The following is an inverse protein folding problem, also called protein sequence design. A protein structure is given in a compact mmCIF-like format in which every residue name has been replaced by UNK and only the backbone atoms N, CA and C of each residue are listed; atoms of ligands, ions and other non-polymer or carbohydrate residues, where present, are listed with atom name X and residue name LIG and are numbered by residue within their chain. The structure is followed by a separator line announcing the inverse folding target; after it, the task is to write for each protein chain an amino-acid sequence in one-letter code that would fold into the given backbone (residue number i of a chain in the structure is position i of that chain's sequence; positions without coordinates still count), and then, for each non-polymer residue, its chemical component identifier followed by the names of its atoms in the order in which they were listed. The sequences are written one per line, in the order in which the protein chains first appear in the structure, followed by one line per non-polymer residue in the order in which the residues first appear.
data_IF_590453101182
#
_entry.id   IF_590453101182
#
_cell.length_a   1.000
_cell.length_b   1.000
_cell.length_c   1.000
_cell.angle_alpha   90.00
_cell.angle_beta   90.00
_cell.angle_gamma   90.00
#
_symmetry.space_group_name_H-M   'P 1'
#
loop_
_entity.id
_entity.type
_entity.pdbx_description
1 polymer ?
#
# COMPACT_ATOMS: atom_id res chain seq x y z
N UNK A 1 54.76 51.96 14.01
CA UNK A 1 54.48 50.40 13.83
C UNK A 1 54.50 50.19 15.48
N UNK A 2 52.69 50.09 15.84
CA UNK A 2 52.98 50.01 16.97
C UNK A 2 53.06 48.33 17.36
N UNK A 3 54.13 48.27 18.47
CA UNK A 3 54.19 46.52 18.70
C UNK A 3 53.10 46.19 19.45
N UNK A 4 53.15 44.83 18.74
CA UNK A 4 51.76 43.21 18.83
C UNK A 4 51.41 43.20 20.53
N UNK A 5 52.56 44.01 21.59
CA UNK A 5 52.59 43.94 23.00
C UNK A 5 51.47 45.01 23.78
N UNK A 6 51.11 45.75 22.74
CA UNK A 6 50.19 47.01 23.33
C UNK A 6 49.00 46.52 23.24
N UNK A 7 48.74 45.13 22.07
CA UNK A 7 46.56 44.80 21.43
C UNK A 7 46.38 43.89 22.15
N UNK A 8 47.65 43.01 22.84
CA UNK A 8 47.52 41.65 23.80
C UNK A 8 47.20 42.21 25.51
N UNK A 9 47.82 43.21 25.92
CA UNK A 9 47.71 44.14 27.15
C UNK A 9 45.83 45.15 27.14
N UNK A 10 45.65 45.71 26.19
CA UNK A 10 44.30 45.75 25.82
C UNK A 10 43.61 45.19 26.01
N UNK A 11 43.57 43.88 25.43
CA UNK A 11 42.50 42.59 25.44
C UNK A 11 42.22 41.68 26.88
N UNK A 12 43.36 42.02 27.25
CA UNK A 12 43.28 41.24 28.81
C UNK A 12 42.84 42.74 29.59
N UNK A 13 43.37 43.51 29.54
CA UNK A 13 42.01 44.78 30.51
C UNK A 13 41.03 44.73 30.08
N UNK A 14 40.55 44.35 28.87
CA UNK A 14 39.10 44.50 28.66
C UNK A 14 38.51 42.95 28.76
N UNK A 15 39.29 42.41 28.87
CA UNK A 15 38.35 40.81 29.70
C UNK A 15 38.05 40.76 31.24
N UNK A 16 38.99 41.25 31.85
CA UNK A 16 39.39 41.49 33.27
C UNK A 16 38.01 42.68 33.58
N UNK A 17 37.65 43.31 33.17
CA UNK A 17 36.50 44.61 33.01
C UNK A 17 35.07 43.77 33.72
N UNK A 18 35.14 43.79 35.04
CA UNK A 18 33.84 43.07 35.59
C UNK A 18 32.22 43.36 34.56
N UNK A 19 32.27 44.29 33.84
CA UNK A 19 30.65 44.33 32.94
C UNK A 19 31.25 43.33 31.94
N UNK A 20 32.21 43.45 31.72
CA UNK A 20 32.98 42.55 30.38
C UNK A 20 32.52 41.17 30.99
N UNK A 21 32.97 40.42 31.82
CA UNK A 21 32.78 39.02 32.47
C UNK A 21 31.24 38.60 32.85
N UNK A 22 30.92 39.41 33.38
CA UNK A 22 28.88 39.86 33.64
C UNK A 22 28.51 39.60 31.99
N UNK A 23 28.67 40.36 31.06
CA UNK A 23 28.43 39.91 29.60
C UNK A 23 28.37 38.60 29.02
N UNK A 24 29.82 38.21 28.86
CA UNK A 24 30.40 37.35 28.55
C UNK A 24 29.34 35.66 29.10
N UNK A 25 29.49 36.04 30.33
CA UNK A 25 28.58 35.26 31.96
C UNK A 25 27.06 34.80 30.80
N UNK A 26 26.63 36.20 31.07
CA UNK A 26 24.86 36.40 30.72
C UNK A 26 24.76 35.49 29.08
N UNK A 27 25.77 35.81 28.18
CA UNK A 27 26.21 35.34 26.69
C UNK A 27 25.51 33.57 27.30
N UNK A 28 27.05 33.23 27.53
CA UNK A 28 27.19 31.64 27.88
C UNK A 28 25.92 31.00 28.10
N UNK A 29 25.52 31.61 29.45
CA UNK A 29 24.07 30.98 29.75
C UNK A 29 23.11 31.02 28.86
N UNK A 30 22.92 31.73 28.15
CA UNK A 30 21.83 31.89 26.76
C UNK A 30 22.36 31.27 25.75
N UNK A 31 23.65 31.15 25.73
CA UNK A 31 23.81 30.19 24.37
C UNK A 31 23.61 28.51 25.25
N UNK A 32 23.74 28.13 26.48
CA UNK A 32 23.28 27.04 27.14
C UNK A 32 21.83 26.76 26.84
N UNK A 33 21.71 27.36 27.50
CA UNK A 33 19.74 27.58 27.41
C UNK A 33 19.25 27.69 25.70
N UNK A 34 19.75 28.18 24.86
CA UNK A 34 19.26 28.05 23.67
C UNK A 34 19.51 26.38 23.20
N UNK A 35 20.93 26.10 23.34
CA UNK A 35 21.24 24.53 23.26
C UNK A 35 20.44 23.70 23.59
N UNK A 36 20.18 23.73 24.97
CA UNK A 36 19.30 23.08 25.42
C UNK A 36 17.95 22.32 24.80
N UNK A 37 17.28 24.24 25.15
CA UNK A 37 15.84 24.36 24.02
C UNK A 37 15.56 23.34 22.63
N UNK A 38 17.60 23.35 21.63
CA UNK A 38 16.74 22.58 20.37
C UNK A 38 17.37 21.59 20.80
N UNK A 39 18.41 21.08 21.69
CA UNK A 39 18.64 19.24 21.80
C UNK A 39 17.65 18.65 22.12
N UNK A 40 17.27 19.33 23.39
CA UNK A 40 16.18 18.40 24.38
C UNK A 40 15.17 18.06 23.63
N UNK A 41 13.80 18.73 22.53
CA UNK A 41 13.47 18.02 21.85
C UNK A 41 13.23 16.81 20.68
N UNK A 42 14.64 17.10 20.39
CA UNK A 42 15.31 16.11 19.40
C UNK A 42 15.56 14.91 19.98
N UNK A 43 16.12 15.08 20.94
CA UNK A 43 16.89 13.94 22.02
C UNK A 43 15.36 13.01 22.51
N UNK A 44 14.08 13.88 22.97
CA UNK A 44 12.97 13.04 23.01
C UNK A 44 12.39 12.07 22.11
N UNK A 45 12.41 12.85 20.74
CA UNK A 45 12.01 12.49 19.57
C UNK A 45 12.98 11.14 19.04
N UNK A 46 14.05 10.93 19.19
CA UNK A 46 15.10 10.09 19.21
C UNK A 46 14.84 8.75 19.92
N UNK A 47 14.37 9.34 21.06
CA UNK A 47 14.36 8.12 22.54
C UNK A 47 12.83 7.70 22.29
N UNK A 48 12.08 8.08 21.78
CA UNK A 48 10.29 7.67 21.21
C UNK A 48 10.73 6.81 20.44
N UNK A 49 11.32 6.94 19.10
CA UNK A 49 11.42 6.39 17.76
C UNK A 49 12.15 4.95 18.06
N UNK A 50 13.32 5.30 18.94
CA UNK A 50 14.25 3.86 19.68
C UNK A 50 13.16 3.19 20.22
N UNK A 51 12.12 3.51 21.15
CA UNK A 51 11.25 2.83 22.15
C UNK A 51 10.40 1.79 21.33
N UNK A 52 10.00 3.01 20.30
CA UNK A 52 9.15 2.53 19.04
C UNK A 52 9.60 1.04 18.52
N UNK A 53 10.91 1.34 17.95
CA UNK A 53 11.75 0.16 16.99
C UNK A 53 11.73 -1.00 17.76
N UNK A 54 12.18 -0.20 18.95
CA UNK A 54 12.47 -1.62 20.66
C UNK A 54 11.03 -2.35 20.52
N UNK A 55 10.16 -2.05 20.68
CA UNK A 55 8.47 -2.09 20.97
C UNK A 55 8.10 -3.18 19.13
N UNK A 56 8.31 -3.02 18.57
CA UNK A 56 8.28 -3.54 16.77
C UNK A 56 8.89 -4.78 16.48
N UNK A 57 10.60 -4.49 17.08
CA UNK A 57 11.25 -5.86 17.05
C UNK A 57 11.26 -7.22 18.31
N UNK A 58 10.51 -6.91 19.02
CA UNK A 58 10.27 -7.23 20.31
C UNK A 58 8.79 -7.97 19.75
N UNK A 59 7.76 -7.40 19.36
CA UNK A 59 6.02 -7.91 18.34
C UNK A 59 6.65 -9.27 17.81
N UNK A 60 7.94 -8.08 16.41
CA UNK A 60 8.15 -9.43 15.30
C UNK A 60 8.77 -10.80 16.04
N UNK A 61 9.81 -10.35 16.98
CA UNK A 61 10.22 -11.75 17.88
C UNK A 61 9.38 -12.72 18.59
N UNK A 62 8.31 -11.69 19.35
CA UNK A 62 7.27 -12.60 19.50
C UNK A 62 6.31 -13.63 18.65
N UNK A 63 6.02 -12.62 17.63
CA UNK A 63 5.46 -13.63 16.27
C UNK A 63 6.21 -14.55 15.62
N UNK A 64 7.53 -14.78 15.50
CA UNK A 64 8.33 -15.73 15.31
C UNK A 64 8.24 -16.62 16.06
N UNK A 65 8.30 -16.18 17.44
CA UNK A 65 8.24 -17.24 18.39
C UNK A 65 6.85 -18.18 18.48
N UNK A 66 5.96 -17.46 17.86
CA UNK A 66 4.98 -18.33 18.16
C UNK A 66 4.45 -19.32 16.90
N UNK A 67 5.27 -19.03 15.67
CA UNK A 67 5.38 -20.45 14.72
C UNK A 67 5.71 -21.46 15.07
N UNK A 68 5.32 -22.79 15.41
CA UNK A 68 5.88 -23.75 16.02
C UNK A 68 6.35 -24.59 14.41
N UNK A 69 7.21 -25.15 13.90
CA UNK A 69 7.66 -25.81 12.97
C UNK A 69 6.46 -26.53 12.32
N UNK A 70 5.42 -27.19 12.30
CA UNK A 70 4.31 -27.43 12.05
C UNK A 70 3.35 -26.14 11.41
N UNK A 71 2.90 -25.28 12.10
CA UNK A 71 2.72 -23.97 11.41
C UNK A 71 3.61 -23.61 10.21
N UNK A 72 4.42 -23.40 10.36
CA UNK A 72 5.31 -23.28 9.29
C UNK A 72 5.75 -23.62 7.46
N UNK A 73 5.36 -25.64 7.93
CA UNK A 73 5.41 -25.74 7.01
C UNK A 73 3.58 -26.17 6.53
N UNK A 74 2.89 -26.18 7.31
CA UNK A 74 1.63 -26.08 6.86
C UNK A 74 1.40 -24.96 5.66
N UNK A 75 2.15 -23.35 6.35
CA UNK A 75 1.89 -22.07 5.41
C UNK A 75 3.07 -22.07 4.35
N UNK A 76 3.96 -23.13 4.60
CA UNK A 76 5.15 -23.86 3.18
C UNK A 76 4.04 -23.95 2.39
N UNK A 77 3.48 -25.07 2.56
CA UNK A 77 2.41 -25.68 1.46
C UNK A 77 1.31 -25.39 1.30
N UNK A 78 0.54 -24.51 1.56
CA UNK A 78 -0.35 -23.34 1.63
C UNK A 78 0.46 -22.38 0.27
N UNK A 79 1.03 -21.48 0.63
CA UNK A 79 2.17 -20.55 -0.30
C UNK A 79 2.61 -21.91 -1.72
N UNK A 80 2.49 -23.05 -2.03
CA UNK A 80 2.94 -23.64 -2.70
C UNK A 80 1.70 -24.08 -3.50
N UNK A 81 0.58 -24.61 -2.93
CA UNK A 81 -0.60 -24.62 -3.44
C UNK A 81 -1.13 -23.74 -4.25
N UNK A 82 -1.50 -22.47 -3.26
CA UNK A 82 -1.49 -21.25 -3.98
C UNK A 82 -1.00 -20.49 -5.45
N UNK A 83 0.70 -20.76 -4.99
CA UNK A 83 1.56 -20.34 -6.44
C UNK A 83 1.35 -21.37 -7.48
N UNK A 84 0.83 -22.80 -7.28
CA UNK A 84 0.64 -23.53 -8.55
C UNK A 84 -0.71 -23.45 -9.30
N UNK A 85 -1.58 -22.70 -8.13
CA UNK A 85 -3.20 -22.24 -8.61
C UNK A 85 -2.92 -20.42 -9.66
N UNK A 86 -1.85 -19.58 -8.95
CA UNK A 86 -1.53 -18.47 -9.93
C UNK A 86 -1.37 -18.74 -11.50
N UNK A 87 -2.35 -17.97 -12.77
CA UNK A 87 -2.11 -17.74 -13.89
C UNK A 87 -0.51 -17.30 -13.82
N UNK A 88 0.19 -17.70 -15.01
CA UNK A 88 1.43 -17.63 -15.76
C UNK A 88 1.90 -16.59 -16.40
N UNK A 89 1.74 -15.25 -15.48
CA UNK A 89 1.39 -13.99 -16.55
C UNK A 89 0.26 -13.49 -17.35
N UNK A 90 0.98 -12.81 -18.23
CA UNK A 90 0.03 -12.82 -19.69
C UNK A 90 -0.88 -14.10 -19.79
N UNK A 91 -0.46 -15.31 -19.81
CA UNK A 91 -0.71 -16.09 -20.64
C UNK A 91 -2.26 -16.96 -19.77
N UNK A 92 -1.83 -16.44 -17.94
CA UNK A 92 -3.16 -17.11 -17.90
C UNK A 92 -4.32 -16.12 -17.65
N UNK A 93 -4.04 -14.54 -17.93
CA UNK A 93 -4.78 -13.35 -18.25
C UNK A 93 -5.43 -13.73 -19.17
N UNK A 94 -4.97 -14.26 -20.04
CA UNK A 94 -5.64 -14.68 -21.72
C UNK A 94 -6.88 -15.57 -21.78
N UNK A 95 -6.48 -16.83 -21.09
CA UNK A 95 -7.39 -18.01 -20.52
C UNK A 95 -9.16 -17.33 -19.48
N UNK A 96 -8.33 -16.15 -18.51
CA UNK A 96 -9.71 -16.30 -17.73
C UNK A 96 -10.63 -14.71 -18.87
N UNK A 97 -9.77 -13.91 -19.49
CA UNK A 97 -10.50 -13.29 -20.49
C UNK A 97 -11.36 -14.20 -21.96
N UNK A 98 -10.71 -15.57 -22.30
CA UNK A 98 -11.55 -16.11 -23.18
C UNK A 98 -12.81 -16.77 -22.41
N UNK A 99 -12.48 -17.42 -20.89
CA UNK A 99 -13.56 -17.51 -20.21
C UNK A 99 -14.62 -17.09 -19.85
N UNK A 100 -14.28 -15.72 -19.55
CA UNK A 100 -15.05 -14.30 -19.48
C UNK A 100 -15.71 -14.81 -20.75
N UNK A 101 -15.34 -14.28 -21.89
CA UNK A 101 -15.73 -13.89 -23.05
C UNK A 101 -17.06 -15.09 -23.43
N UNK A 102 -16.87 -16.13 -23.44
CA UNK A 102 -17.26 -17.24 -23.51
C UNK A 102 -18.72 -17.09 -22.38
N UNK A 103 -18.82 -17.29 -21.50
CA UNK A 103 -19.93 -16.80 -20.52
C UNK A 103 -20.62 -15.53 -21.22
N UNK A 104 -19.99 -14.31 -21.44
CA UNK A 104 -20.71 -13.68 -22.18
C UNK A 104 -21.60 -14.08 -22.97
N UNK A 105 -20.82 -14.66 -24.00
CA UNK A 105 -21.34 -15.13 -25.42
C UNK A 105 -22.49 -15.94 -25.12
N UNK A 106 -22.58 -16.87 -24.19
CA UNK A 106 -23.63 -17.96 -24.30
C UNK A 106 -24.58 -17.59 -23.02
N UNK A 107 -24.77 -15.97 -22.34
CA UNK A 107 -25.75 -15.82 -21.69
C UNK A 107 -25.93 -14.10 -22.06
N UNK A 108 -25.81 -13.93 -23.27
CA UNK A 108 -26.34 -12.88 -24.26
C UNK A 108 -25.93 -11.36 -23.41
N UNK A 109 -24.62 -11.46 -22.76
CA UNK A 109 -24.06 -10.13 -22.78
C UNK A 109 -23.11 -9.68 -23.89
N UNK A 110 -23.30 -7.90 -23.93
CA UNK A 110 -21.80 -7.53 -24.71
C UNK A 110 -21.33 -7.03 -23.65
N UNK A 111 -20.01 -6.24 -24.17
CA UNK A 111 -18.94 -5.38 -23.36
C UNK A 111 -17.88 -5.83 -24.05
N UNK A 112 -17.09 -5.39 -23.61
CA UNK A 112 -15.53 -5.42 -23.29
C UNK A 112 -14.42 -5.24 -22.06
N UNK A 113 -13.44 -6.35 -22.32
CA UNK A 113 -12.30 -6.48 -21.45
C UNK A 113 -10.87 -5.81 -21.61
N UNK A 114 -10.90 -5.49 -20.68
CA UNK A 114 -9.66 -4.32 -20.79
C UNK A 114 -8.70 -4.31 -19.60
N UNK A 115 -7.46 -5.65 -19.93
CA UNK A 115 -6.46 -6.00 -19.02
C UNK A 115 -5.28 -4.79 -18.98
N UNK A 116 -5.23 -4.12 -17.43
CA UNK A 116 -4.53 -3.40 -17.08
C UNK A 116 -2.62 -4.31 -17.07
N UNK A 117 -1.72 -3.20 -17.18
CA UNK A 117 -0.15 -3.92 -17.14
C UNK A 117 0.03 -4.30 -15.90
N UNK A 118 0.61 -5.10 -15.70
CA UNK A 118 0.90 -5.61 -14.71
C UNK A 118 1.76 -4.72 -13.81
N UNK A 119 1.40 -5.02 -11.98
CA UNK A 119 1.77 -3.58 -11.17
C UNK A 119 2.79 -4.88 -9.85
N UNK A 120 3.40 -3.97 -9.30
CA UNK A 120 4.13 -4.72 -8.22
C UNK A 120 3.20 -4.31 -6.88
N UNK A 121 2.75 -5.48 -5.97
CA UNK A 121 1.70 -4.44 -5.16
C UNK A 121 2.08 -4.84 -3.80
N UNK A 122 3.29 -5.27 -3.63
CA UNK A 122 4.09 -4.90 -2.47
C UNK A 122 5.62 -4.77 -3.20
N UNK A 123 6.07 -3.91 -2.26
CA UNK A 123 7.89 -3.43 -2.49
C UNK A 123 8.55 -5.05 -1.83
N UNK A 124 8.01 -5.01 -0.87
CA UNK A 124 8.87 -5.94 0.25
C UNK A 124 8.47 -7.50 -0.75
N UNK A 125 7.92 -7.93 -1.73
CA UNK A 125 7.61 -8.71 -2.04
C UNK A 125 6.91 -8.72 -4.03
N UNK A 126 8.24 -8.35 -4.24
CA UNK A 126 8.25 -7.72 -5.83
C UNK A 126 8.14 -8.93 -6.56
N UNK A 127 8.04 -10.40 -6.05
CA UNK A 127 7.09 -11.34 -7.27
C UNK A 127 6.10 -11.29 -7.02
N UNK A 128 5.23 -10.59 -6.01
CA UNK A 128 3.59 -10.65 -6.37
C UNK A 128 3.50 -9.33 -7.19
N UNK A 129 3.28 -9.63 -7.81
CA UNK A 129 2.68 -8.79 -9.10
C UNK A 129 0.64 -9.05 -8.96
N UNK A 130 -0.29 -7.90 -9.37
CA UNK A 130 -1.02 -7.99 -9.52
C UNK A 130 -1.41 -7.45 -10.73
N UNK A 131 -2.47 -8.10 -11.31
CA UNK A 131 -3.33 -7.44 -12.94
C UNK A 131 -4.68 -6.96 -12.92
N UNK A 132 -5.09 -5.85 -13.04
CA UNK A 132 -6.60 -5.40 -13.33
C UNK A 132 -7.13 -5.69 -14.76
N UNK A 133 -8.11 -6.25 -13.81
CA UNK A 133 -9.37 -6.83 -15.35
C UNK A 133 -10.45 -5.62 -15.29
N UNK A 134 -10.59 -4.71 -16.31
CA UNK A 134 -11.67 -3.85 -15.96
C UNK A 134 -12.65 -5.03 -17.24
N UNK A 135 -14.35 -4.90 -16.46
CA UNK A 135 -15.07 -5.60 -17.19
C UNK A 135 -16.28 -4.36 -17.09
N UNK A 136 -16.10 -4.29 -18.78
CA UNK A 136 -17.85 -3.20 -19.19
C UNK A 136 -19.16 -4.37 -19.99
N UNK A 137 -19.84 -4.73 -18.76
CA UNK A 137 -20.70 -5.47 -19.43
C UNK A 137 -22.02 -4.88 -19.30
N UNK A 138 -22.83 -5.05 -20.30
CA UNK A 138 -24.28 -4.47 -21.13
C UNK A 138 -24.98 -5.61 -21.47
N UNK A 139 -26.42 -5.67 -20.79
CA UNK A 139 -27.51 -6.33 -21.67
C UNK A 139 -28.87 -5.85 -21.26
N UNK A 140 -29.55 -5.98 -22.44
CA UNK A 140 -30.98 -5.46 -23.15
C UNK A 140 -31.67 -5.45 -22.19
N UNK A 141 -32.83 -4.00 -22.04
CA UNK A 141 -33.39 -3.99 -20.93
C UNK A 141 -34.61 -5.03 -20.48
N UNK A 142 -34.62 -5.68 -21.55
CA UNK A 142 -35.40 -6.90 -22.00
C UNK A 142 -34.97 -7.91 -20.88
N UNK A 143 -33.74 -8.11 -20.76
CA UNK A 143 -33.06 -9.14 -19.87
C UNK A 143 -32.71 -8.69 -18.11
N UNK A 144 -32.54 -7.02 -18.11
CA UNK A 144 -32.06 -6.74 -17.14
C UNK A 144 -32.71 -7.53 -15.67
N UNK A 145 -31.79 -7.17 -15.05
CA UNK A 145 -32.69 -7.74 -13.52
C UNK A 145 -33.34 -6.79 -12.64
N UNK A 146 -34.42 -7.72 -12.36
CA UNK A 146 -35.38 -6.76 -11.55
C UNK A 146 -34.84 -6.42 -9.84
N UNK A 147 -35.07 -5.91 -9.49
CA UNK A 147 -34.19 -5.43 -7.62
C UNK A 147 -34.57 -6.52 -7.36
N UNK A 148 -35.56 -7.23 -7.27
CA UNK A 148 -36.30 -8.73 -6.77
C UNK A 148 -35.40 -9.97 -7.06
N UNK A 149 -34.64 -9.93 -8.03
CA UNK A 149 -33.92 -11.15 -8.56
C UNK A 149 -32.67 -11.58 -7.92
N UNK A 150 -31.92 -10.64 -6.95
CA UNK A 150 -31.33 -10.48 -5.95
C UNK A 150 -29.60 -11.76 -6.47
N UNK A 151 -28.98 -12.51 -5.99
CA UNK A 151 -28.27 -13.20 -6.33
C UNK A 151 -28.43 -14.30 -7.31
N UNK A 152 -29.51 -14.19 -7.87
CA UNK A 152 -30.32 -15.62 -8.66
C UNK A 152 -30.46 -14.64 -10.03
N UNK A 153 -30.30 -13.48 -9.74
CA UNK A 153 -30.27 -12.33 -11.20
C UNK A 153 -29.04 -12.61 -11.73
N UNK A 154 -29.13 -12.12 -13.27
CA UNK A 154 -28.31 -12.13 -14.23
C UNK A 154 -26.82 -11.71 -14.10
N UNK A 155 -26.87 -10.41 -13.27
CA UNK A 155 -25.38 -10.21 -12.74
C UNK A 155 -24.74 -11.07 -11.27
N UNK A 156 -26.22 -11.81 -10.16
CA UNK A 156 -25.39 -12.29 -9.44
C UNK A 156 -24.98 -13.54 -10.36
N UNK A 157 -25.61 -14.14 -11.28
CA UNK A 157 -24.87 -14.98 -11.83
C UNK A 157 -23.50 -14.90 -12.31
N UNK A 158 -23.34 -13.92 -13.10
CA UNK A 158 -22.14 -13.24 -13.50
C UNK A 158 -21.08 -13.04 -12.42
N UNK A 159 -21.46 -12.89 -11.14
CA UNK A 159 -20.66 -12.78 -10.40
C UNK A 159 -19.87 -13.94 -9.45
N UNK A 160 -20.99 -15.28 -9.31
CA UNK A 160 -20.58 -16.27 -9.42
C UNK A 160 -20.14 -17.55 -10.47
N UNK A 161 -19.88 -16.35 -11.92
CA UNK A 161 -18.80 -17.48 -12.91
C UNK A 161 -17.95 -17.10 -12.40
N UNK A 162 -17.62 -15.30 -11.97
CA UNK A 162 -16.57 -14.85 -11.98
C UNK A 162 -15.52 -15.61 -10.58
N UNK A 163 -16.49 -15.70 -9.57
CA UNK A 163 -16.09 -16.04 -8.70
C UNK A 163 -15.51 -18.06 -8.40
N UNK A 164 -16.23 -18.27 -9.64
CA UNK A 164 -15.92 -19.72 -9.95
C UNK A 164 -14.41 -20.29 -10.69
N UNK A 165 -13.74 -19.11 -11.39
CA UNK A 165 -12.20 -18.90 -11.81
C UNK A 165 -11.15 -19.33 -11.07
N UNK A 166 -10.50 -20.44 -11.19
CA UNK A 166 -9.79 -20.92 -10.68
C UNK A 166 -8.84 -20.02 -10.38
N UNK A 167 -8.49 -19.60 -10.18
CA UNK A 167 -7.10 -17.97 -10.43
C UNK A 167 -7.76 -17.18 -8.71
N UNK A 168 -6.47 -17.12 -8.04
CA UNK A 168 -6.61 -16.10 -7.01
C UNK A 168 -7.26 -14.56 -7.35
N UNK A 169 -8.35 -14.05 -7.13
CA UNK A 169 -8.50 -12.65 -7.51
C UNK A 169 -9.46 -12.47 -6.41
N UNK A 170 -9.81 -10.86 -7.03
CA UNK A 170 -9.94 -9.68 -5.68
C UNK A 170 -11.23 -9.14 -6.58
N UNK A 171 -12.23 -9.10 -6.09
CA UNK A 171 -13.33 -7.91 -6.74
C UNK A 171 -12.88 -6.46 -6.21
N UNK A 172 -12.73 -5.64 -6.56
CA UNK A 172 -11.96 -4.26 -6.20
C UNK A 172 -12.87 -3.33 -6.47
N UNK A 173 -14.01 -3.17 -7.78
CA UNK A 173 -15.20 -2.20 -7.91
C UNK A 173 -15.97 -3.25 -8.45
N UNK A 174 -17.25 -2.71 -8.30
CA UNK A 174 -18.51 -2.98 -8.92
C UNK A 174 -19.39 -1.30 -9.17
N UNK A 175 -19.91 -1.32 -10.10
CA UNK A 175 -20.92 -0.45 -10.37
C UNK A 175 -22.03 -1.19 -11.22
N UNK A 176 -23.00 -0.51 -11.11
CA UNK A 176 -24.45 -1.12 -11.43
C UNK A 176 -25.44 0.02 -12.32
N UNK A 177 -25.76 0.56 -13.34
CA UNK A 177 -26.56 1.38 -13.92
C UNK A 177 -27.26 0.67 -15.02
N UNK A 178 -28.07 1.59 -15.22
CA UNK A 178 -29.15 1.97 -16.48
C UNK A 178 -28.40 3.27 -17.52
N UNK A 179 -27.74 2.63 -18.89
CA UNK A 179 -27.64 3.68 -19.86
C UNK A 179 -27.77 3.13 -21.51
N UNK A 180 -27.55 3.99 -22.11
CA UNK A 180 -28.01 3.96 -23.20
C UNK A 180 -29.79 4.81 -23.82
N UNK A 181 -29.37 4.84 -25.13
CA UNK A 181 -30.85 5.17 -25.26
C UNK A 181 -31.79 4.55 -24.89
N UNK A 182 -31.95 3.04 -24.81
CA UNK A 182 -32.95 1.35 -24.73
C UNK A 182 -32.72 1.54 -23.43
N UNK A 183 -31.69 2.04 -22.51
CA UNK A 183 -31.87 1.57 -21.00
C UNK A 183 -31.33 0.20 -20.92
N UNK A 184 -30.41 -0.43 -21.23
CA UNK A 184 -29.60 -1.31 -21.54
C UNK A 184 -29.12 -1.21 -19.67
N UNK A 185 -29.29 -2.38 -19.22
CA UNK A 185 -28.39 -2.03 -17.96
C UNK A 185 -27.08 -2.54 -17.53
N UNK A 186 -25.49 -2.25 -17.73
CA UNK A 186 -24.41 -1.75 -17.46
C UNK A 186 -24.16 -2.14 -16.17
N UNK A 187 -22.88 -3.12 -16.17
CA UNK A 187 -22.39 -3.31 -14.71
C UNK A 187 -20.81 -2.99 -15.66
N UNK A 188 -20.42 -2.07 -14.40
CA UNK A 188 -18.76 -2.31 -14.15
C UNK A 188 -17.99 -3.08 -12.99
N UNK A 189 -17.24 -3.90 -13.65
CA UNK A 189 -16.60 -4.45 -12.42
C UNK A 189 -14.87 -4.28 -12.82
N UNK A 190 -14.28 -4.19 -11.44
CA UNK A 190 -12.91 -4.17 -11.39
C UNK A 190 -12.36 -5.21 -10.84
N UNK A 191 -11.63 -6.07 -11.29
CA UNK A 191 -11.02 -7.28 -10.99
C UNK A 191 -9.66 -7.32 -10.62
N UNK A 192 -8.51 -7.59 -9.69
CA UNK A 192 -7.74 -7.65 -9.19
C UNK A 192 -7.23 -9.13 -9.35
N UNK A 193 -6.82 -9.52 -10.11
CA UNK A 193 -6.04 -10.54 -10.50
C UNK A 193 -4.09 -11.08 -9.98
N UNK A 194 -4.16 -12.25 -8.99
CA UNK A 194 -2.88 -12.28 -8.51
C UNK A 194 -2.21 -13.11 -9.18
N UNK A 195 -0.91 -12.94 -9.86
CA UNK A 195 0.36 -13.52 -10.84
C UNK A 195 1.55 -13.61 -9.90
N UNK A 196 2.15 -14.41 -10.29
CA UNK A 196 3.69 -14.58 -9.55
C UNK A 196 4.55 -14.34 -11.65
N UNK A 197 5.87 -13.82 -11.64
CA UNK A 197 6.40 -13.27 -12.74
C UNK A 197 6.79 -14.69 -13.69
#
# INVERSE_FOLDING_TARGET
MSTPRTLRRRLEDWIIHPSVSVILGLLGIGFFALGEAVVHPVRTRVDEEKKKLLDRTAQVAALQGRFTQAERMDVETQIEGARKSMPDGLSGLRRVMVEISDYFKKNGWGGRLIPSPPEVLNPALPELQGMRLKIEAQTPRRYADNVQDGPEGRVGRLLRAIDALPYPHQLTRMEMGMGGKDRDQQVYLEILFFQLP
#
